data_IF_391006787825
#
_entry.id   IF_391006787825
#
_cell.length_a   1.000
_cell.length_b   1.000
_cell.length_c   1.000
_cell.angle_alpha   90.00
_cell.angle_beta   90.00
_cell.angle_gamma   90.00
#
_symmetry.space_group_name_H-M   'P 1'
#
loop_
_entity.id
_entity.type
_entity.pdbx_description
1 polymer ?
#
# COMPACT_ATOMS: atom_id res chain seq x y z
N UNK A 1 -16.09 -6.34 -3.54
CA UNK A 1 -16.47 -5.32 -3.99
C UNK A 1 -15.04 -3.87 -3.90
N UNK A 2 -13.97 -4.29 -3.56
CA UNK A 2 -12.68 -3.01 -3.83
C UNK A 2 -12.38 -3.06 -5.08
N UNK A 3 -12.38 -4.24 -5.68
CA UNK A 3 -12.15 -4.15 -7.31
C UNK A 3 -12.87 -3.41 -8.07
N UNK A 4 -14.66 -4.08 -7.94
CA UNK A 4 -15.65 -3.34 -8.48
C UNK A 4 -15.22 -1.44 -8.42
N UNK A 5 -14.70 -1.18 -7.06
CA UNK A 5 -15.25 -0.16 -6.80
C UNK A 5 -13.93 0.71 -7.88
N UNK A 6 -13.02 0.29 -7.60
CA UNK A 6 -11.89 0.65 -8.56
C UNK A 6 -11.65 0.66 -9.96
N UNK A 7 -12.91 -0.26 -10.64
CA UNK A 7 -13.45 -0.40 -11.74
C UNK A 7 -13.99 0.96 -12.27
N UNK A 8 -14.94 1.70 -11.14
CA UNK A 8 -15.42 2.74 -11.06
C UNK A 8 -14.91 3.42 -10.86
N UNK A 9 -13.88 3.82 -9.73
CA UNK A 9 -13.12 4.59 -9.88
C UNK A 9 -12.12 5.36 -11.08
N UNK A 10 -11.26 4.03 -11.41
CA UNK A 10 -10.68 4.44 -12.41
C UNK A 10 -10.09 3.68 -13.68
N UNK A 11 -11.53 4.16 -14.46
CA UNK A 11 -12.05 3.50 -15.45
C UNK A 11 -10.94 3.52 -16.82
N UNK A 12 -9.64 4.45 -17.06
CA UNK A 12 -8.81 4.29 -17.70
C UNK A 12 -7.51 3.61 -17.26
N UNK A 13 -7.55 2.78 -16.07
CA UNK A 13 -6.94 2.33 -15.82
C UNK A 13 -7.04 0.77 -16.20
N UNK A 14 -6.06 -0.43 -16.80
CA UNK A 14 -6.07 -1.31 -16.45
C UNK A 14 -5.75 -2.41 -15.42
N UNK A 15 -6.54 -3.00 -14.91
CA UNK A 15 -6.71 -3.19 -13.27
C UNK A 15 -6.66 -5.21 -13.53
N UNK A 16 -5.47 -5.31 -13.39
CA UNK A 16 -5.04 -7.02 -13.25
C UNK A 16 -4.94 -7.59 -11.56
N UNK A 17 -6.09 -7.84 -11.86
CA UNK A 17 -6.73 -9.08 -10.12
C UNK A 17 -5.97 -9.96 -10.30
N UNK A 18 -4.85 -10.09 -9.33
CA UNK A 18 -4.53 -10.97 -9.27
C UNK A 18 -4.71 -12.17 -8.29
N UNK A 19 -4.27 -13.43 -8.22
CA UNK A 19 -4.30 -14.79 -7.61
C UNK A 19 -3.45 -15.74 -7.66
N UNK A 20 -3.13 -16.74 -6.95
CA UNK A 20 -2.56 -17.76 -7.01
C UNK A 20 -2.30 -18.49 -8.32
N UNK A 21 -2.72 -18.08 -9.12
CA UNK A 21 -3.08 -18.86 -10.94
C UNK A 21 -2.66 -17.62 -11.83
N UNK A 22 -3.40 -16.52 -11.60
CA UNK A 22 -3.06 -15.33 -12.26
C UNK A 22 -1.87 -14.53 -12.04
N UNK A 23 -1.15 -14.81 -10.85
CA UNK A 23 0.17 -14.22 -10.77
C UNK A 23 1.43 -14.95 -11.50
N UNK A 24 0.76 -16.14 -12.15
CA UNK A 24 1.70 -16.79 -13.15
C UNK A 24 2.03 -16.34 -14.41
N UNK A 25 1.07 -15.81 -15.02
CA UNK A 25 1.02 -15.23 -15.93
C UNK A 25 2.43 -13.83 -16.25
N UNK A 26 2.33 -13.17 -14.85
CA UNK A 26 3.18 -12.01 -14.65
C UNK A 26 4.61 -12.40 -14.39
N UNK A 27 5.12 -13.75 -13.57
CA UNK A 27 5.83 -13.88 -13.00
C UNK A 27 6.59 -15.11 -14.31
N UNK A 28 7.50 -15.07 -14.69
CA UNK A 28 8.30 -15.66 -15.17
C UNK A 28 8.64 -17.29 -14.88
N UNK A 29 8.55 -18.17 -14.83
CA UNK A 29 8.71 -19.96 -14.15
C UNK A 29 9.92 -19.58 -13.63
N UNK A 30 11.14 -19.13 -14.08
CA UNK A 30 12.78 -19.00 -14.23
C UNK A 30 12.57 -17.52 -12.90
N UNK A 31 12.33 -16.97 -12.66
CA UNK A 31 11.92 -15.63 -11.63
C UNK A 31 11.73 -15.87 -10.08
N UNK A 32 10.74 -17.59 -10.05
CA UNK A 32 10.42 -17.31 -9.25
C UNK A 32 11.06 -17.85 -7.83
N UNK A 33 11.80 -17.61 -6.66
CA UNK A 33 12.50 -17.89 -6.28
C UNK A 33 12.55 -18.99 -5.32
N UNK A 34 13.58 -19.98 -5.20
CA UNK A 34 13.63 -21.17 -4.34
C UNK A 34 13.29 -21.03 -3.10
N UNK A 35 12.29 -21.66 -2.68
CA UNK A 35 11.46 -21.58 -1.38
C UNK A 35 10.52 -20.47 -0.93
N UNK A 36 9.36 -19.69 -2.27
CA UNK A 36 8.96 -19.17 -2.11
C UNK A 36 7.65 -19.85 -1.96
N UNK A 37 7.14 -20.88 -1.98
CA UNK A 37 5.76 -21.51 -1.34
C UNK A 37 6.32 -21.87 -0.11
N UNK A 38 6.95 -21.86 0.40
CA UNK A 38 6.92 -22.21 2.01
C UNK A 38 6.98 -20.91 2.91
N UNK A 39 6.73 -19.45 2.15
CA UNK A 39 6.54 -18.49 2.15
C UNK A 39 4.81 -18.28 3.03
N UNK A 40 4.62 -17.79 4.13
CA UNK A 40 3.06 -17.38 4.48
C UNK A 40 2.50 -16.39 3.29
N UNK A 41 1.18 -16.56 2.93
CA UNK A 41 0.68 -15.70 2.12
C UNK A 41 1.30 -13.99 1.97
N UNK A 42 1.27 -13.53 3.25
CA UNK A 42 1.66 -12.04 3.37
C UNK A 42 2.87 -11.68 2.67
N UNK A 43 3.87 -12.57 3.17
CA UNK A 43 5.33 -12.43 2.54
C UNK A 43 5.08 -12.78 1.03
N UNK A 44 4.41 -13.53 0.24
CA UNK A 44 3.98 -13.97 -0.70
C UNK A 44 4.05 -12.57 -1.23
N UNK A 45 3.09 -12.11 -1.11
CA UNK A 45 2.28 -11.03 -1.38
C UNK A 45 3.11 -9.66 -2.19
N UNK A 46 3.74 -9.76 -0.41
CA UNK A 46 4.96 -8.17 -0.09
C UNK A 46 5.82 -8.91 -1.48
N UNK A 47 6.25 -9.88 -1.37
CA UNK A 47 7.52 -9.70 -2.79
C UNK A 47 6.88 -9.94 -3.89
N UNK A 48 5.83 -10.18 -4.57
CA UNK A 48 5.24 -9.86 -5.69
C UNK A 48 4.80 -8.87 -5.93
N UNK A 49 4.42 -7.64 -4.90
CA UNK A 49 4.16 -6.43 -5.56
C UNK A 49 5.10 -5.64 -5.84
N UNK A 50 6.57 -5.52 -4.73
CA UNK A 50 8.19 -5.40 -5.37
C UNK A 50 8.45 -5.89 -6.76
N UNK A 51 8.48 -6.47 -7.07
CA UNK A 51 8.63 -7.46 -8.27
C UNK A 51 7.97 -6.76 -8.99
N UNK A 52 6.48 -7.18 -9.21
CA UNK A 52 5.77 -6.90 -10.43
C UNK A 52 5.69 -4.92 -10.51
N UNK A 53 5.52 -4.05 -9.55
CA UNK A 53 6.48 -2.78 -9.85
C UNK A 53 7.78 -2.69 -10.48
N UNK A 54 8.52 -3.29 -10.14
CA UNK A 54 9.85 -2.74 -10.14
C UNK A 54 10.03 -3.08 -11.71
N UNK A 55 9.97 -4.38 -12.11
CA UNK A 55 9.89 -5.10 -13.66
C UNK A 55 8.98 -4.14 -14.81
N UNK A 56 7.64 -4.14 -14.78
CA UNK A 56 6.50 -3.48 -15.22
C UNK A 56 5.92 -1.84 -14.69
N UNK A 57 6.09 -1.52 -13.39
CA UNK A 57 5.67 0.05 -13.29
C UNK A 57 4.40 -0.26 -13.15
N UNK A 58 3.84 0.94 -12.46
CA UNK A 58 2.46 1.04 -12.44
C UNK A 58 2.21 1.14 -11.15
N UNK A 59 0.78 0.97 -10.49
CA UNK A 59 0.64 0.44 -9.21
C UNK A 59 0.09 -0.83 -8.44
N UNK A 60 0.47 -0.69 -7.08
CA UNK A 60 0.15 -1.54 -6.43
C UNK A 60 -0.99 -1.19 -5.70
N UNK A 61 -1.74 -1.93 -5.19
CA UNK A 61 -3.07 -1.76 -4.24
C UNK A 61 -3.42 -3.13 -3.72
N UNK A 62 -3.22 -3.37 -2.46
CA UNK A 62 -3.96 -3.86 -1.43
C UNK A 62 -5.82 -4.39 -1.77
N UNK A 63 -6.25 -5.52 -2.83
CA UNK A 63 -7.09 -6.00 -2.86
C UNK A 63 -8.79 -5.36 -1.39
N UNK A 64 -8.23 -4.34 -0.30
CA UNK A 64 -8.20 -4.27 1.11
C UNK A 64 -8.69 -2.16 0.61
N UNK A 65 -8.27 -1.55 -0.15
CA UNK A 65 -8.38 -0.53 -0.46
C UNK A 65 -9.83 0.12 -1.05
N UNK A 66 -10.05 0.63 -0.51
CA UNK A 66 -11.62 1.55 -0.88
C UNK A 66 -10.88 2.93 -1.41
N UNK A 67 -10.68 3.01 -3.01
CA UNK A 67 -11.33 4.78 -3.22
C UNK A 67 -12.25 5.28 -3.40
N UNK A 68 -12.17 6.89 -2.59
CA UNK A 68 -12.86 7.31 -2.90
C UNK A 68 -13.25 8.43 -3.76
N UNK A 69 -12.17 8.62 -4.64
CA UNK A 69 -11.77 9.31 -6.03
C UNK A 69 -10.89 8.73 -6.61
N UNK A 70 -10.79 8.94 -8.11
CA UNK A 70 -9.98 8.56 -8.83
C UNK A 70 -8.18 8.28 -8.46
N UNK A 71 -7.40 7.93 -8.91
CA UNK A 71 -5.88 7.77 -8.75
C UNK A 71 -5.25 8.96 -9.06
N UNK A 72 -5.89 9.94 -10.20
CA UNK A 72 -4.49 11.04 -10.63
C UNK A 72 -4.27 11.71 -9.78
N UNK A 73 -5.04 11.94 -8.74
CA UNK A 73 -4.25 13.12 -7.75
C UNK A 73 -2.98 12.49 -7.05
N UNK A 74 -2.73 11.00 -7.30
CA UNK A 74 -1.19 10.50 -6.84
C UNK A 74 -0.24 10.78 -8.45
N UNK A 75 -0.82 10.50 -9.35
CA UNK A 75 -0.17 10.64 -10.49
C UNK A 75 0.31 12.27 -11.21
N UNK A 76 -0.49 13.66 -10.22
CA UNK A 76 -0.77 14.62 -10.88
C UNK A 76 0.72 15.07 -9.39
N UNK A 77 0.99 13.89 -8.40
CA UNK A 77 1.58 14.36 -7.30
C UNK A 77 2.99 14.27 -7.71
N UNK A 78 3.25 13.03 -8.24
CA UNK A 78 4.22 12.38 -8.54
C UNK A 78 5.12 13.33 -9.82
N UNK A 79 4.16 13.56 -11.10
CA UNK A 79 4.86 14.29 -11.63
C UNK A 79 4.81 15.52 -11.73
N UNK A 80 4.15 16.60 -10.45
CA UNK A 80 4.87 17.97 -9.95
C UNK A 80 5.61 17.72 -8.85
N UNK A 81 6.20 16.92 -8.38
CA UNK A 81 7.44 16.74 -7.59
C UNK A 81 8.52 15.81 -8.16
N UNK A 82 8.08 15.52 -9.93
CA UNK A 82 9.63 14.86 -10.86
C UNK A 82 9.95 13.64 -9.47
N UNK A 83 9.13 12.51 -8.69
CA UNK A 83 9.57 11.49 -7.90
C UNK A 83 9.19 10.23 -9.25
N UNK A 84 10.15 9.59 -8.71
CA UNK A 84 10.17 8.03 -9.00
C UNK A 84 9.74 6.50 -8.50
N UNK A 85 8.93 7.61 -6.85
CA UNK A 85 8.09 6.60 -6.17
C UNK A 85 6.81 7.60 -5.84
N UNK A 86 6.01 6.97 -5.78
CA UNK A 86 4.47 7.81 -4.92
C UNK A 86 3.95 7.08 -3.99
N UNK A 87 3.65 6.86 -2.80
CA UNK A 87 3.12 6.12 -1.92
C UNK A 87 2.87 6.45 -0.70
N UNK A 88 2.74 5.80 0.42
CA UNK A 88 2.36 6.61 1.56
C UNK A 88 3.41 5.92 3.11
N UNK A 89 3.55 6.98 3.89
CA UNK A 89 4.51 6.49 4.98
C UNK A 89 3.17 6.42 6.34
N UNK A 90 4.06 5.77 7.51
CA UNK A 90 3.49 5.75 8.94
C UNK A 90 3.70 7.21 9.70
N UNK A 91 3.40 7.73 10.19
CA UNK A 91 3.63 9.06 10.84
C UNK A 91 4.24 8.82 12.15
N UNK A 92 3.12 7.81 12.52
CA UNK A 92 3.35 7.43 14.03
C UNK A 92 4.54 6.65 14.18
N UNK A 93 5.35 5.85 13.37
CA UNK A 93 6.40 5.23 13.41
C UNK A 93 7.90 6.03 12.86
N UNK A 94 7.91 7.15 11.97
CA UNK A 94 8.19 7.97 11.59
C UNK A 94 9.19 8.91 12.43
N UNK A 95 10.12 8.62 13.02
CA UNK A 95 11.36 9.51 14.41
C UNK A 95 11.70 10.38 13.47
N UNK A 96 12.37 9.88 12.34
CA UNK A 96 13.32 10.91 11.45
C UNK A 96 12.58 11.17 9.65
N UNK A 97 12.20 12.45 9.54
CA UNK A 97 11.15 12.81 8.49
C UNK A 97 12.10 12.77 7.13
N UNK A 98 13.37 12.99 7.06
CA UNK A 98 14.40 12.00 5.63
C UNK A 98 14.03 10.25 5.95
N UNK A 99 13.34 9.84 6.59
CA UNK A 99 13.75 8.61 6.54
C UNK A 99 12.37 8.12 6.90
N UNK A 100 11.73 8.58 5.78
CA UNK A 100 9.89 7.68 6.51
C UNK A 100 9.72 6.20 6.56
N UNK A 101 8.74 5.67 7.33
CA UNK A 101 8.67 4.58 7.46
C UNK A 101 7.55 4.10 6.39
N UNK A 102 7.66 4.01 4.68
CA UNK A 102 7.01 3.78 4.23
C UNK A 102 6.16 2.27 4.28
N UNK A 103 4.88 2.77 3.25
CA UNK A 103 3.68 1.72 3.71
C UNK A 103 3.94 0.48 2.37
N UNK A 104 3.46 -0.70 2.24
CA UNK A 104 3.43 -1.26 1.12
C UNK A 104 2.34 -1.67 0.73
N UNK A 105 1.11 -1.51 1.06
CA UNK A 105 0.08 -1.76 0.75
C UNK A 105 -0.54 -1.02 -0.27
N UNK A 106 0.18 0.11 -0.96
CA UNK A 106 -0.35 0.83 -2.18
C UNK A 106 0.96 2.15 -2.67
N UNK A 107 1.17 1.74 -3.85
CA UNK A 107 2.58 2.49 -4.28
C UNK A 107 2.62 2.62 -5.61
N UNK A 108 2.85 3.36 -6.30
CA UNK A 108 3.12 3.89 -7.33
C UNK A 108 4.57 4.27 -7.81
N UNK A 109 5.49 3.18 -9.18
CA UNK A 109 6.87 3.38 -9.50
C UNK A 109 6.84 3.25 -11.36
N UNK A 110 7.94 3.95 -12.07
CA UNK A 110 8.05 3.54 -13.52
C UNK A 110 8.90 2.16 -13.15
N UNK A 111 8.63 1.97 -14.32
CA UNK A 111 9.51 0.08 -14.54
C UNK A 111 10.83 0.58 -14.03
N UNK A 112 11.28 -0.19 -13.73
CA UNK A 112 13.26 -0.06 -13.48
C UNK A 112 13.64 1.03 -12.58
N UNK A 113 11.96 1.67 -11.81
CA UNK A 113 12.19 3.25 -11.15
C UNK A 113 13.56 2.51 -10.04
N UNK A 114 14.73 3.17 -9.72
CA UNK A 114 15.52 3.21 -8.73
C UNK A 114 15.50 2.75 -7.54
N UNK A 115 14.18 3.40 -6.78
CA UNK A 115 14.13 3.26 -5.59
C UNK A 115 13.58 1.48 -5.20
N UNK A 116 12.04 1.85 -6.11
CA UNK A 116 11.29 0.24 -5.81
C UNK A 116 12.64 -0.88 -6.60
N UNK A 117 13.04 -0.78 -7.31
CA UNK A 117 14.31 -2.06 -7.91
C UNK A 117 15.07 -2.53 -6.38
N UNK A 118 15.66 -0.99 -5.98
CA UNK A 118 16.98 -1.61 -5.05
C UNK A 118 15.97 -2.08 -3.57
N UNK A 119 14.83 -1.41 -3.34
CA UNK A 119 13.93 -1.83 -2.81
C UNK A 119 13.17 -3.58 -2.42
N UNK A 120 13.11 -3.87 -3.67
CA UNK A 120 12.69 -5.51 -4.33
C UNK A 120 13.97 -5.94 -3.44
N UNK A 121 14.96 -6.24 -4.29
CA UNK A 121 16.46 -6.57 -4.15
C UNK A 121 16.96 -6.98 -3.04
N UNK A 122 16.88 -5.61 -1.93
CA UNK A 122 17.10 -6.16 -0.39
C UNK A 122 15.69 -6.57 0.25
N UNK A 123 15.06 -6.84 -0.39
CA UNK A 123 13.67 -7.13 0.57
C UNK A 123 13.77 -9.09 -0.10
N UNK A 124 14.19 -9.60 -1.34
CA UNK A 124 14.41 -10.72 -1.59
C UNK A 124 15.85 -11.29 -1.11
N UNK A 125 16.43 -10.57 -1.21
CA UNK A 125 18.28 -10.56 -0.01
C UNK A 125 17.78 -11.07 1.14
N UNK A 126 16.80 -10.25 2.15
CA UNK A 126 16.32 -10.95 3.50
C UNK A 126 15.31 -12.28 2.87
N UNK A 127 14.93 -11.90 2.26
CA UNK A 127 13.55 -13.66 2.20
C UNK A 127 14.83 -15.04 1.74
N UNK A 128 15.10 -14.84 1.05
CA UNK A 128 15.31 -16.01 0.02
C UNK A 128 17.10 -15.90 0.34
N UNK A 129 18.37 -15.09 -0.08
CA UNK A 129 19.56 -15.51 0.16
C UNK A 129 20.24 -16.22 1.42
N UNK A 130 19.74 -14.86 2.60
CA UNK A 130 20.11 -15.41 3.70
C UNK A 130 19.25 -15.35 4.53
N UNK A 131 18.00 -15.29 4.59
CA UNK A 131 16.85 -15.54 5.33
C UNK A 131 16.61 -14.41 6.97
N UNK A 132 14.92 -14.26 6.63
CA UNK A 132 14.43 -12.92 7.82
C UNK A 132 15.76 -13.12 9.07
N UNK A 133 15.91 -14.37 9.81
CA UNK A 133 16.56 -13.58 10.92
C UNK A 133 17.85 -13.62 10.71
N UNK A 134 18.60 -14.28 10.33
CA UNK A 134 20.18 -13.93 9.80
C UNK A 134 20.05 -12.50 8.84
N UNK A 135 19.09 -12.27 8.34
CA UNK A 135 19.48 -10.64 7.64
C UNK A 135 18.97 -9.54 8.92
N UNK A 136 18.23 -9.89 9.65
CA UNK A 136 18.01 -9.30 10.81
C UNK A 136 19.01 -8.73 12.06
N UNK A 137 20.02 -9.86 12.23
CA UNK A 137 20.65 -10.00 13.43
C UNK A 137 22.18 -9.48 12.57
N UNK A 138 22.10 -9.71 11.13
CA UNK A 138 23.24 -8.37 10.64
C UNK A 138 22.98 -7.40 10.91
N UNK A 139 21.38 -6.78 10.73
CA UNK A 139 21.68 -5.30 10.75
C UNK A 139 21.19 -5.05 12.65
N UNK A 140 21.22 -5.78 13.54
CA UNK A 140 21.60 -5.63 14.90
C UNK A 140 23.03 -5.46 15.10
N UNK A 141 24.12 -6.02 14.24
CA UNK A 141 25.41 -5.23 14.85
C UNK A 141 25.85 -4.12 13.52
N UNK A 142 24.84 -3.57 13.15
CA UNK A 142 25.15 -1.66 12.95
C UNK A 142 25.24 -1.05 13.94
N UNK A 143 26.06 -0.01 14.29
CA UNK A 143 25.51 1.14 14.59
C UNK A 143 24.36 2.02 14.48
N UNK A 144 24.18 1.66 13.39
CA UNK A 144 22.52 2.41 13.06
C UNK A 144 21.50 2.10 13.12
N UNK A 145 21.29 0.71 13.40
CA UNK A 145 19.92 -0.46 14.10
C UNK A 145 19.10 0.53 14.77
N UNK A 146 19.09 1.02 16.05
CA UNK A 146 17.88 1.62 16.51
C UNK A 146 17.01 2.73 15.33
N UNK A 147 18.30 3.58 15.00
CA UNK A 147 17.77 4.38 14.05
C UNK A 147 17.04 4.31 13.21
N UNK A 148 17.34 2.85 12.29
CA UNK A 148 16.85 1.84 11.03
C UNK A 148 15.40 1.86 11.47
N UNK A 149 15.44 0.78 12.22
CA UNK A 149 14.08 0.27 12.90
C UNK A 149 13.05 1.41 13.29
N UNK A 150 13.07 2.73 13.60
CA UNK A 150 12.47 3.58 14.38
C UNK A 150 11.39 3.19 14.97
N UNK A 151 10.13 3.41 14.71
CA UNK A 151 8.88 3.36 15.35
C UNK A 151 8.23 1.33 14.95
N UNK A 152 9.25 0.76 14.33
CA UNK A 152 9.10 -0.57 13.94
C UNK A 152 9.05 -1.62 15.14
N UNK A 153 8.16 -1.82 15.64
CA UNK A 153 8.39 -2.58 17.07
C UNK A 153 8.20 -4.15 16.57
N UNK A 154 7.78 -4.96 15.11
CA UNK A 154 8.09 -6.34 14.79
C UNK A 154 8.90 -6.24 13.34
N UNK A 155 10.07 -6.30 13.19
CA UNK A 155 10.84 -6.13 12.10
C UNK A 155 10.74 -7.55 11.27
N UNK A 156 10.37 -8.33 12.39
CA UNK A 156 9.81 -9.93 11.27
C UNK A 156 8.65 -9.94 10.82
N UNK A 157 7.86 -9.31 11.22
CA UNK A 157 6.12 -9.12 10.59
C UNK A 157 6.32 -7.77 9.35
N UNK A 158 7.16 -6.47 9.89
CA UNK A 158 6.97 -5.61 8.84
C UNK A 158 8.65 -5.65 8.04
N UNK A 159 9.24 -6.73 7.60
CA UNK A 159 10.46 -6.73 7.00
C UNK A 159 10.65 -6.00 5.45
N UNK A 160 9.47 -5.73 4.96
CA UNK A 160 8.93 -4.83 4.06
C UNK A 160 8.97 -3.15 4.22
N UNK A 161 9.15 -2.59 5.73
CA UNK A 161 9.43 -1.40 6.04
C UNK A 161 10.74 -1.73 6.31
N UNK A 162 11.55 -2.74 7.15
CA UNK A 162 12.87 -2.92 7.30
C UNK A 162 13.38 -2.59 6.43
N UNK A 163 13.44 -3.04 5.08
CA UNK A 163 14.28 -3.21 3.80
C UNK A 163 14.34 -1.75 3.39
N UNK A 164 12.58 -0.80 3.16
CA UNK A 164 12.93 0.02 2.79
C UNK A 164 13.56 1.04 3.03
N UNK A 165 13.54 1.40 4.69
CA UNK A 165 14.34 2.05 5.51
C UNK A 165 16.09 1.61 5.51
N UNK A 166 16.10 0.72 4.83
CA UNK A 166 17.73 0.23 4.43
C UNK A 166 18.20 1.25 2.96
N UNK A 167 17.56 0.88 1.70
CA UNK A 167 16.86 1.61 1.00
C UNK A 167 17.34 2.62 1.15
N UNK A 168 16.43 3.23 1.70
CA UNK A 168 16.20 4.66 1.79
C UNK A 168 17.56 5.53 2.44
N UNK A 169 18.06 5.01 3.20
CA UNK A 169 19.90 5.52 4.25
C UNK A 169 21.00 4.84 3.02
N UNK A 170 20.51 4.03 2.29
CA UNK A 170 21.84 4.14 1.11
C UNK A 170 21.33 4.64 -0.16
N UNK A 171 20.63 4.63 -0.46
CA UNK A 171 20.24 6.07 -1.49
C UNK A 171 19.68 7.39 -1.33
N UNK A 172 19.95 8.48 -0.20
CA UNK A 172 19.38 9.83 0.33
C UNK A 172 18.93 10.26 -0.88
N UNK A 173 19.53 10.47 -2.47
CA UNK A 173 19.01 11.12 -3.42
C UNK A 173 17.60 10.83 -3.86
N UNK A 174 16.83 9.47 -3.49
CA UNK A 174 15.72 9.25 -4.13
C UNK A 174 14.92 10.15 -3.96
N UNK A 175 14.30 10.65 -4.58
CA UNK A 175 12.83 11.36 -4.95
C UNK A 175 11.49 10.57 -5.03
N UNK A 176 11.07 11.10 -3.52
CA UNK A 176 9.53 10.13 -3.26
C UNK A 176 8.66 10.96 -3.05
N UNK A 177 7.30 11.18 -3.14
CA UNK A 177 6.39 11.69 -3.26
C UNK A 177 5.38 10.70 -1.93
N UNK A 178 5.53 11.19 -0.97
CA UNK A 178 5.02 10.41 0.27
C UNK A 178 3.41 11.04 0.58
N UNK A 179 2.72 10.37 0.71
CA UNK A 179 1.49 10.92 1.93
C UNK A 179 1.51 10.54 3.37
N UNK A 180 1.34 11.15 4.02
CA UNK A 180 0.72 10.17 5.59
C UNK A 180 -0.04 9.47 5.91
N UNK A 181 -0.56 8.41 6.13
CA UNK A 181 -1.33 7.35 6.05
C UNK A 181 -2.21 7.91 7.04
N UNK A 182 -2.00 8.06 8.12
CA UNK A 182 -2.89 8.59 9.27
C UNK A 182 -3.72 9.73 8.56
N UNK A 183 -3.53 10.67 7.32
CA UNK A 183 -4.52 11.74 7.02
C UNK A 183 -5.29 11.54 5.70
N UNK A 184 -4.74 10.49 5.19
CA UNK A 184 -5.13 9.58 3.50
C UNK A 184 -6.02 8.47 4.34
N UNK A 185 -4.70 7.45 4.03
CA UNK A 185 -5.60 5.88 4.22
C UNK A 185 -6.39 5.22 5.34
N UNK A 186 -5.81 6.00 6.49
CA UNK A 186 -5.97 5.69 8.10
C UNK A 186 -6.92 7.14 8.67
N UNK A 187 -7.08 8.01 7.75
CA UNK A 187 -8.01 9.41 8.22
C UNK A 187 -9.31 8.63 9.08
N UNK A 188 -9.44 7.78 8.79
CA UNK A 188 -11.40 7.28 9.76
C UNK A 188 -11.00 6.27 10.63
N UNK A 189 -9.74 5.52 10.49
CA UNK A 189 -8.81 4.89 11.99
C UNK A 189 -8.87 5.90 13.02
N UNK A 190 -8.10 6.89 12.55
CA UNK A 190 -7.35 7.85 13.27
C UNK A 190 -8.88 8.71 14.06
N UNK A 191 -9.61 9.21 12.97
CA UNK A 191 -10.86 9.29 13.43
C UNK A 191 -11.54 9.10 14.64
N UNK A 192 -11.52 7.51 14.69
CA UNK A 192 -12.40 6.53 15.48
C UNK A 192 -11.65 6.55 16.67
N UNK A 193 -10.31 6.76 17.10
CA UNK A 193 -9.44 6.61 17.93
C UNK A 193 -9.08 5.21 17.67
N UNK A 194 -9.14 4.45 16.34
CA UNK A 194 -8.37 3.12 15.94
C UNK A 194 -9.47 1.94 16.50
N UNK A 195 -10.30 2.34 16.97
CA UNK A 195 -11.86 1.82 17.60
C UNK A 195 -12.34 0.77 16.22
N UNK A 196 -11.53 0.05 15.88
CA UNK A 196 -12.18 -1.42 15.13
C UNK A 196 -13.56 -1.33 14.59
N UNK A 197 -14.68 -1.70 15.24
CA UNK A 197 -16.27 -1.37 15.52
C UNK A 197 -16.87 -0.53 15.48
N UNK A 198 -16.31 0.62 15.54
CA UNK A 198 -16.54 2.28 15.21
C UNK A 198 -16.50 2.37 13.37
N UNK A 199 -15.64 1.96 13.00
CA UNK A 199 -15.53 1.92 11.60
C UNK A 199 -16.38 1.66 11.06
N UNK A 200 -17.07 0.93 10.68
CA UNK A 200 -18.19 0.29 9.62
C UNK A 200 -19.67 0.75 9.80
N UNK A 201 -20.22 1.61 11.22
CA UNK A 201 -20.77 2.64 11.05
C UNK A 201 -20.72 3.58 10.79
N UNK A 202 -19.18 4.30 10.59
CA UNK A 202 -18.28 5.66 9.98
C UNK A 202 -18.44 5.39 8.64
N UNK A 203 -18.10 4.39 8.05
CA UNK A 203 -17.74 4.13 6.49
C UNK A 203 -19.01 3.68 5.72
N UNK A 204 -20.20 2.76 6.79
CA UNK A 204 -20.89 2.11 5.50
C UNK A 204 -22.26 2.70 6.28
N UNK A 205 -22.59 3.32 7.17
CA UNK A 205 -24.04 3.59 7.64
C UNK A 205 -24.54 4.85 7.64
N UNK A 206 -23.31 5.84 8.53
CA UNK A 206 -23.56 7.52 8.31
C UNK A 206 -23.40 7.80 6.86
N UNK A 207 -23.85 9.39 6.79
CA UNK A 207 -23.81 10.12 5.89
C UNK A 207 -22.20 10.31 5.67
N UNK A 208 -21.45 10.39 4.82
CA UNK A 208 -19.92 10.94 4.12
C UNK A 208 -20.22 12.19 4.58
N UNK A 209 -18.88 12.67 4.97
CA UNK A 209 -18.34 13.63 5.22
C UNK A 209 -17.95 14.56 3.68
N UNK A 210 -18.29 15.76 3.96
CA UNK A 210 -18.28 16.88 2.77
C UNK A 210 -16.70 16.43 1.95
N UNK A 211 -15.78 16.38 2.70
CA UNK A 211 -14.36 15.93 1.82
C UNK A 211 -14.26 14.62 2.67
N UNK A 212 -14.74 13.69 1.92
CA UNK A 212 -13.59 12.13 2.11
C UNK A 212 -12.02 12.36 1.71
N UNK A 213 -11.14 11.57 2.94
CA UNK A 213 -10.31 11.12 2.26
C UNK A 213 -9.64 10.21 0.90
N UNK A 214 -9.02 10.78 0.40
CA UNK A 214 -9.26 10.01 -1.32
C UNK A 214 -9.22 8.65 -1.20
N UNK A 215 -8.66 7.68 -0.01
CA UNK A 215 -8.74 6.03 0.07
C UNK A 215 -9.09 5.65 1.45
N UNK A 216 -9.46 4.74 1.31
CA UNK A 216 -9.68 4.32 3.06
C UNK A 216 -8.81 2.49 2.55
N UNK A 217 -7.92 2.72 3.81
CA UNK A 217 -7.18 1.05 3.35
C UNK A 217 -7.69 0.41 4.87
N UNK A 218 -8.35 -0.79 4.83
CA UNK A 218 -8.75 -1.89 5.76
C UNK A 218 -7.75 -2.57 6.30
N UNK A 219 -7.56 -2.35 7.39
CA UNK A 219 -6.30 -3.67 8.04
C UNK A 219 -6.72 -4.78 8.22
N UNK A 220 -6.25 -6.00 8.13
CA UNK A 220 -6.54 -6.93 8.45
C UNK A 220 -7.84 -7.62 9.33
N UNK A 221 -7.72 -7.27 10.57
CA UNK A 221 -9.01 -7.39 11.66
C UNK A 221 -10.22 -6.89 10.72
N UNK A 222 -10.09 -4.96 10.34
CA UNK A 222 -10.94 -4.96 10.13
C UNK A 222 -11.98 -5.14 8.56
N UNK A 223 -11.18 -5.75 7.85
CA UNK A 223 -11.65 -6.82 6.40
C UNK A 223 -12.77 -7.44 7.00
N UNK A 224 -12.11 -8.59 8.09
CA UNK A 224 -12.60 -9.66 8.63
C UNK A 224 -14.35 -9.13 9.02
N UNK A 225 -14.29 -8.12 10.22
CA UNK A 225 -15.36 -7.47 10.66
C UNK A 225 -16.53 -7.10 9.05
N UNK A 226 -15.81 -6.39 8.57
CA UNK A 226 -16.28 -5.89 7.47
C UNK A 226 -17.07 -6.90 6.67
N UNK A 227 -16.24 -7.71 6.23
CA UNK A 227 -17.36 -8.81 5.34
C UNK A 227 -18.50 -9.82 6.24
N UNK A 228 -17.89 -10.05 7.82
CA UNK A 228 -19.54 -10.19 8.45
C UNK A 228 -20.67 -9.06 8.71
N UNK A 229 -20.02 -8.16 8.85
CA UNK A 229 -21.02 -7.12 8.96
C UNK A 229 -21.89 -6.56 7.65
N UNK A 230 -21.37 -6.68 6.62
CA UNK A 230 -22.11 -6.54 5.12
C UNK A 230 -22.80 -7.92 4.48
N UNK A 231 -22.45 -9.53 5.73
CA UNK A 231 -23.32 -10.20 5.24
C UNK A 231 -24.56 -10.33 5.98
N UNK A 232 -24.44 -9.58 7.28
CA UNK A 232 -25.70 -9.25 8.41
C UNK A 232 -26.58 -8.29 7.39
N UNK A 233 -26.02 -6.73 7.20
CA UNK A 233 -26.44 -6.08 7.01
C UNK A 233 -26.76 -5.86 5.77
N UNK A 234 -26.51 -6.17 4.95
CA UNK A 234 -26.17 -5.79 3.38
C UNK A 234 -25.54 -4.49 2.55
N UNK A 235 -25.83 -3.81 1.54
CA UNK A 235 -24.83 -3.19 1.47
C UNK A 235 -24.66 -2.09 2.43
N UNK A 236 -23.49 -1.22 2.16
CA UNK A 236 -23.31 0.27 2.65
C UNK A 236 -24.56 1.02 2.06
N UNK A 237 -25.31 1.84 3.00
CA UNK A 237 -26.19 3.10 2.82
C UNK A 237 -25.83 4.04 1.89
N UNK A 238 -27.00 4.30 0.51
CA UNK A 238 -26.10 5.27 -0.59
C UNK A 238 -25.09 6.61 -0.26
N UNK A 239 -25.99 6.67 0.73
CA UNK A 239 -25.14 7.98 1.33
C UNK A 239 -23.91 8.35 2.52
N UNK A 240 -23.72 6.88 2.42
CA UNK A 240 -22.21 6.54 3.69
C UNK A 240 -21.01 6.84 2.26
N UNK A 241 -20.25 6.70 3.19
CA UNK A 241 -18.46 6.87 2.50
C UNK A 241 -18.62 6.01 1.46
N UNK A 242 -18.92 4.82 1.52
CA UNK A 242 -18.79 3.16 0.92
C UNK A 242 -19.65 3.51 -0.13
N UNK A 243 -20.75 4.07 0.76
CA UNK A 243 -22.31 3.64 -0.64
C UNK A 243 -21.49 5.10 -1.55
N UNK A 244 -21.15 6.02 -1.34
CA UNK A 244 -20.65 7.00 -2.55
C UNK A 244 -19.36 6.32 -3.28
N UNK A 245 -18.29 6.02 -2.46
CA UNK A 245 -17.16 5.36 -3.55
C UNK A 245 -17.60 4.40 -4.30
N UNK A 246 -18.85 3.60 -4.24
CA UNK A 246 -19.52 2.77 -4.83
C UNK A 246 -19.99 3.04 -6.74
N UNK A 247 -20.22 4.62 -6.58
CA UNK A 247 -20.48 5.48 -7.43
C UNK A 247 -19.84 6.07 -8.47
N UNK A 248 -19.80 6.06 -10.02
CA UNK A 248 -19.05 6.29 -10.73
C UNK A 248 -18.46 7.95 -10.18
N UNK A 249 -17.33 8.23 -10.27
CA UNK A 249 -16.89 10.03 -10.32
C UNK A 249 -17.91 10.82 -11.03
N UNK A 250 -18.33 12.02 -10.35
CA UNK A 250 -18.88 12.53 -11.08
C UNK A 250 -18.21 13.12 -12.66
N UNK A 251 -18.67 13.44 -13.87
CA UNK A 251 -17.96 13.62 -14.94
C UNK A 251 -17.18 14.34 -14.50
N UNK A 252 -15.86 14.79 -15.64
CA UNK A 252 -14.81 15.85 -15.31
C UNK A 252 -15.10 16.83 -15.92
N UNK A 253 -15.11 17.92 -15.38
CA UNK A 253 -15.20 19.29 -16.11
C UNK A 253 -13.75 18.72 -17.63
N UNK A 254 -14.24 19.30 -18.78
CA UNK A 254 -13.48 18.78 -19.84
C UNK A 254 -12.70 20.15 -19.50
N UNK A 255 -11.01 19.68 -20.11
CA UNK A 255 -9.88 20.28 -19.63
C UNK A 255 -10.00 21.64 -20.63
N UNK A 256 -9.71 22.84 -20.17
CA UNK A 256 -10.03 23.97 -21.49
C UNK A 256 -8.65 23.48 -22.19
N UNK A 257 -8.95 23.61 -23.64
CA UNK A 257 -8.48 23.31 -24.85
C UNK A 257 -7.25 24.64 -24.45
#
# INVERSE_FOLDING_TARGET
QCIANWQTQCPDFEIQVLNQQTVRDHVPPTDWPEGFSALNPVKQSDWIRLYLVSRYGGYWLDASVVLTQPLDWLEARQGAEHSEFVGFYLGGYTHDARYPVIENWAFGAPAGGTFVTAWQREFHHALFEIGTQAYLASLQREPSYAALLQGITDPVYLLGHVTAQRVLRRHPNSRLTLSKAEDTAFFYQKAVSWKWYLLYPRLCLVAADPHMAPLVKLRGGERRHFAELMAQHGAPAPHSLWGKACQAPAARPAAPH
#
